data_IF_410853994135
#
_entry.id   IF_410853994135
#
_cell.length_a   1.000
_cell.length_b   1.000
_cell.length_c   1.000
_cell.angle_alpha   90.00
_cell.angle_beta   90.00
_cell.angle_gamma   90.00
#
_symmetry.space_group_name_H-M   'P 1'
#
loop_
_entity.id
_entity.type
_entity.pdbx_description
1 polymer ?
#
# COMPACT_ATOMS: atom_id res chain seq x y z
N UNK A 1 -7.92 30.09 -10.74
CA UNK A 1 -6.21 29.52 -11.03
C UNK A 1 -5.62 29.00 -9.91
N UNK A 2 -5.63 30.06 -8.75
CA UNK A 2 -5.26 29.88 -7.68
C UNK A 2 -6.05 28.84 -6.69
N UNK A 3 -7.54 28.34 -7.13
CA UNK A 3 -8.46 27.58 -6.19
C UNK A 3 -8.00 26.56 -6.83
N UNK A 4 -7.63 25.71 -8.07
CA UNK A 4 -7.40 24.60 -8.55
C UNK A 4 -5.92 24.21 -8.21
N UNK A 5 -4.80 25.24 -8.43
CA UNK A 5 -3.84 25.12 -7.65
C UNK A 5 -3.16 24.54 -6.23
N UNK A 6 -4.11 25.09 -5.14
CA UNK A 6 -4.64 24.64 -3.99
C UNK A 6 -5.24 23.36 -3.95
N UNK A 7 -6.42 23.05 -4.61
CA UNK A 7 -6.96 21.92 -4.21
C UNK A 7 -5.95 20.59 -5.26
N UNK A 8 -5.06 20.61 -6.09
CA UNK A 8 -4.28 19.59 -6.49
C UNK A 8 -3.30 19.45 -5.37
N UNK A 9 -2.95 20.40 -4.88
CA UNK A 9 -1.61 20.33 -3.26
C UNK A 9 -2.32 19.54 -2.32
N UNK A 10 -3.48 20.17 -1.90
CA UNK A 10 -4.40 19.31 -0.74
C UNK A 10 -4.31 17.86 -1.28
N UNK A 11 -5.06 17.25 -2.49
CA UNK A 11 -5.33 16.36 -3.18
C UNK A 11 -3.92 15.59 -3.17
N UNK A 12 -2.56 15.99 -3.55
CA UNK A 12 -1.21 15.50 -3.27
C UNK A 12 -0.73 14.68 -2.52
N UNK A 13 -1.21 15.86 -1.41
CA UNK A 13 -0.88 15.67 0.22
C UNK A 13 -0.98 14.68 1.03
N UNK A 14 -2.88 14.54 0.53
CA UNK A 14 -3.69 13.71 1.04
C UNK A 14 -3.09 12.28 0.52
N UNK A 15 -2.82 11.79 -1.06
CA UNK A 15 -1.63 10.85 -1.52
C UNK A 15 -0.70 10.46 -1.19
N UNK A 16 0.40 11.38 -0.35
CA UNK A 16 1.34 11.11 0.58
C UNK A 16 0.88 10.93 1.69
N UNK A 17 0.32 11.06 2.54
CA UNK A 17 -0.54 10.45 4.37
C UNK A 17 -0.93 9.35 4.16
N UNK A 18 -1.71 9.00 3.04
CA UNK A 18 -2.47 7.62 2.47
C UNK A 18 -1.21 6.47 2.25
N UNK A 19 -0.06 6.90 1.37
CA UNK A 19 0.98 5.82 1.26
C UNK A 19 2.14 5.56 2.42
N UNK A 20 2.28 6.78 3.23
CA UNK A 20 2.90 7.00 5.02
C UNK A 20 2.07 6.11 5.75
N UNK A 21 0.51 6.14 5.69
CA UNK A 21 0.07 5.17 6.43
C UNK A 21 0.00 3.73 6.00
N UNK A 22 0.03 3.44 4.62
CA UNK A 22 0.19 2.19 4.36
C UNK A 22 1.63 2.06 4.64
N UNK A 23 2.77 2.22 4.37
CA UNK A 23 3.92 1.96 4.97
C UNK A 23 4.47 1.15 6.40
N UNK A 24 3.76 2.43 7.36
CA UNK A 24 3.95 2.13 8.64
C UNK A 24 2.83 1.27 9.40
N UNK A 25 1.70 0.29 8.73
CA UNK A 25 0.83 -0.21 9.37
C UNK A 25 1.06 -1.74 8.81
N UNK A 26 1.62 -2.49 9.87
CA UNK A 26 2.18 -4.19 9.59
C UNK A 26 0.91 -5.04 9.32
N UNK A 27 0.00 -4.87 8.52
CA UNK A 27 -1.14 -4.98 8.31
C UNK A 27 -1.39 -5.66 7.21
N UNK A 28 -0.66 -5.75 6.21
CA UNK A 28 -0.80 -6.18 4.15
C UNK A 28 -1.80 -8.00 4.47
N UNK A 29 -1.23 -8.72 5.68
CA UNK A 29 -1.60 -9.92 5.38
C UNK A 29 -2.10 -10.06 6.70
N UNK A 30 -2.57 -10.72 7.58
CA UNK A 30 -3.09 -11.90 8.58
C UNK A 30 -3.31 -13.37 7.80
N UNK A 31 -2.80 -14.37 8.72
CA UNK A 31 -3.81 -15.47 8.47
C UNK A 31 -2.83 -16.73 9.87
N UNK A 32 -3.57 -17.36 10.45
CA UNK A 32 -3.12 -18.46 11.18
C UNK A 32 -2.04 -18.21 12.21
N UNK A 33 -1.64 -16.91 12.53
CA UNK A 33 -0.38 -16.71 13.61
C UNK A 33 0.56 -16.05 12.58
N UNK A 34 0.78 -16.28 11.25
CA UNK A 34 1.38 -15.52 10.20
C UNK A 34 1.07 -13.95 10.05
N UNK A 35 1.64 -12.90 10.37
CA UNK A 35 1.29 -11.59 10.36
C UNK A 35 2.75 -11.33 9.06
N UNK A 36 2.16 -10.42 8.06
CA UNK A 36 3.32 -9.80 6.94
C UNK A 36 3.19 -9.14 6.77
N UNK A 37 3.96 -7.73 7.12
CA UNK A 37 4.23 -6.49 7.17
C UNK A 37 5.39 -6.50 5.68
N UNK A 38 4.96 -4.92 4.67
CA UNK A 38 6.25 -5.21 3.75
C UNK A 38 7.89 -5.18 4.31
N UNK A 39 7.61 -4.63 5.09
CA UNK A 39 9.21 -4.67 5.75
C UNK A 39 9.84 -5.86 6.86
N UNK A 40 8.49 -6.29 7.33
CA UNK A 40 9.20 -7.83 7.79
C UNK A 40 8.01 -9.05 8.05
N UNK A 41 7.97 -10.11 8.29
CA UNK A 41 7.38 -11.31 8.26
C UNK A 41 7.25 -11.56 9.58
N UNK A 42 6.20 -11.82 10.61
CA UNK A 42 6.46 -12.55 11.76
C UNK A 42 5.33 -13.79 11.38
N UNK A 43 6.15 -14.62 11.94
CA UNK A 43 5.51 -15.76 12.13
C UNK A 43 5.02 -16.19 13.75
N UNK A 44 4.25 -16.34 14.27
CA UNK A 44 3.61 -17.33 15.24
C UNK A 44 3.88 -18.60 15.25
N UNK A 45 4.89 -19.37 16.39
CA UNK A 45 4.88 -20.85 16.28
C UNK A 45 4.02 -21.20 17.71
N UNK A 46 3.62 -22.62 18.16
CA UNK A 46 2.76 -22.91 18.70
C UNK A 46 2.87 -22.85 20.14
N UNK A 47 3.73 -21.94 21.09
CA UNK A 47 4.35 -21.61 21.85
C UNK A 47 4.07 -20.10 22.22
N UNK A 48 3.54 -19.11 21.61
CA UNK A 48 3.20 -17.51 21.52
C UNK A 48 4.50 -17.28 21.27
N UNK A 49 5.75 -17.45 20.47
CA UNK A 49 7.19 -16.63 20.20
C UNK A 49 6.77 -16.32 19.15
N UNK A 50 6.94 -14.78 18.61
CA UNK A 50 6.54 -14.65 17.25
C UNK A 50 8.29 -14.03 16.85
N UNK A 51 8.29 -14.90 16.05
CA UNK A 51 9.69 -14.50 15.12
C UNK A 51 9.24 -13.57 14.07
N UNK A 52 10.42 -12.45 14.17
CA UNK A 52 9.81 -11.33 12.71
C UNK A 52 11.51 -11.37 12.18
N UNK A 53 11.19 -11.45 10.93
CA UNK A 53 12.54 -10.84 9.44
C UNK A 53 12.21 -9.77 8.87
N UNK A 54 13.36 -9.22 9.18
CA UNK A 54 12.80 -7.77 8.21
C UNK A 54 13.87 -8.24 6.96
N UNK A 55 12.72 -7.20 5.87
CA UNK A 55 13.46 -6.81 4.54
C UNK A 55 13.12 -5.21 4.09
N UNK A 56 14.29 -4.74 3.50
CA UNK A 56 14.42 -3.97 3.19
C UNK A 56 13.51 -3.70 1.97
N UNK A 57 12.34 -2.94 1.92
CA UNK A 57 11.71 -2.84 0.76
C UNK A 57 11.33 -1.36 0.44
N UNK A 58 12.02 -0.64 0.14
CA UNK A 58 12.07 0.79 0.32
C UNK A 58 10.70 1.91 -1.03
N UNK A 59 10.47 2.46 -0.34
CA UNK A 59 9.13 3.43 -0.77
C UNK A 59 8.56 2.85 -2.61
N UNK A 60 9.46 3.21 -3.30
CA UNK A 60 9.25 3.38 -4.79
C UNK A 60 9.08 1.80 -4.76
N UNK A 61 8.95 0.94 -4.59
CA UNK A 61 8.89 -0.68 -4.35
C UNK A 61 7.54 -0.96 -3.49
N UNK A 62 6.70 -0.25 -3.07
CA UNK A 62 5.41 -0.01 -2.53
C UNK A 62 4.46 -0.60 -3.70
N UNK A 63 4.26 -0.03 -4.81
CA UNK A 63 3.61 0.31 -6.05
C UNK A 63 4.12 -1.45 -6.77
N UNK A 64 5.22 -1.14 -7.32
CA UNK A 64 5.71 -2.78 -7.36
C UNK A 64 5.48 -4.05 -6.78
N UNK A 65 5.39 -3.75 -5.29
CA UNK A 65 4.99 -5.12 -4.26
C UNK A 65 3.33 -5.00 -4.56
N UNK A 66 2.54 -4.44 -4.12
CA UNK A 66 1.31 -4.65 -4.47
C UNK A 66 0.56 -4.82 -6.08
N UNK A 67 1.67 -4.43 -7.36
CA UNK A 67 1.05 -5.32 -8.30
C UNK A 67 1.81 -7.03 -8.40
N UNK A 68 2.83 -7.25 -7.52
CA UNK A 68 3.42 -8.11 -7.44
C UNK A 68 2.65 -9.57 -6.64
N UNK A 69 2.43 -8.56 -5.53
CA UNK A 69 1.01 -9.32 -4.47
C UNK A 69 -0.23 -9.68 -5.28
N UNK A 70 -0.65 -8.95 -5.88
CA UNK A 70 -2.37 -9.26 -6.83
C UNK A 70 -1.67 -10.92 -8.04
N UNK A 71 -0.62 -10.60 -8.74
CA UNK A 71 -0.17 -12.13 -9.60
C UNK A 71 0.31 -12.91 -8.85
N UNK A 72 0.89 -12.96 -7.19
CA UNK A 72 1.33 -14.23 -6.61
C UNK A 72 -0.01 -14.38 -5.94
N UNK A 73 -1.50 -13.98 -5.99
CA UNK A 73 -2.44 -14.12 -5.13
C UNK A 73 -3.47 -15.88 -5.34
N UNK A 74 -3.00 -16.68 -6.57
CA UNK A 74 -3.41 -17.79 -7.07
C UNK A 74 -2.93 -18.83 -6.45
N UNK A 75 -1.50 -18.28 -5.83
CA UNK A 75 -0.52 -19.49 -5.18
C UNK A 75 -0.97 -19.56 -3.67
N UNK A 76 -1.84 -19.08 -3.16
CA UNK A 76 -2.16 -19.23 -1.57
C UNK A 76 -3.81 -19.93 -1.71
N UNK A 77 -4.45 -19.95 -2.63
CA UNK A 77 -5.49 -20.32 -2.66
C UNK A 77 -6.00 -21.74 -1.94
N UNK A 78 -4.41 -22.45 -1.00
CA UNK A 78 -4.02 -23.79 -0.44
C UNK A 78 -4.86 -23.89 1.01
N UNK A 79 -5.24 -22.49 1.44
CA UNK A 79 -5.83 -22.49 3.18
C UNK A 79 -6.31 -21.47 3.10
N UNK A 80 -7.55 -21.29 3.74
CA UNK A 80 -8.63 -20.09 3.58
C UNK A 80 -8.60 -19.53 4.68
N UNK A 81 -7.40 -19.21 5.63
CA UNK A 81 -7.15 -18.65 6.98
C UNK A 81 -6.49 -17.36 6.19
N UNK A 82 -5.85 -16.85 5.30
CA UNK A 82 -5.36 -15.27 5.35
C UNK A 82 -6.28 -14.38 4.16
N UNK A 83 -6.42 -13.53 5.20
CA UNK A 83 -7.23 -12.28 4.85
C UNK A 83 -6.32 -10.97 4.66
N UNK A 84 -7.05 -10.53 3.43
CA UNK A 84 -6.33 -8.84 3.12
C UNK A 84 -5.90 -7.67 4.27
N UNK A 85 -5.48 -7.29 4.77
CA UNK A 85 -5.05 -6.08 5.53
C UNK A 85 -5.43 -4.56 4.98
N UNK A 86 -5.63 -4.12 5.88
CA UNK A 86 -6.35 -2.73 5.57
C UNK A 86 -5.31 -1.83 4.96
N UNK A 87 -3.90 -2.15 5.05
CA UNK A 87 -2.69 -1.39 4.24
C UNK A 87 -2.80 -1.78 2.97
N UNK A 88 -3.49 -3.19 2.44
CA UNK A 88 -3.15 -3.12 1.02
C UNK A 88 -4.58 -2.49 0.20
N UNK A 89 -5.49 -2.10 1.20
CA UNK A 89 -6.78 -1.29 0.53
C UNK A 89 -6.07 0.19 0.37
N UNK A 90 -5.37 0.35 1.65
CA UNK A 90 -5.06 1.94 1.11
C UNK A 90 -3.86 1.82 0.31
N UNK A 91 -3.04 1.22 0.00
CA UNK A 91 -2.22 1.37 -1.23
C UNK A 91 -2.99 1.63 -2.54
N UNK A 92 -4.25 0.10 -2.80
CA UNK A 92 -5.06 0.66 -3.76
C UNK A 92 -5.97 2.39 -4.23
N UNK A 93 -5.86 2.48 -2.83
CA UNK A 93 -6.92 3.80 -3.15
C UNK A 93 -5.86 4.97 -3.32
N UNK A 94 -4.74 5.17 -3.04
CA UNK A 94 -3.54 5.81 -3.56
C UNK A 94 -3.48 6.20 -4.69
N UNK A 95 -3.14 4.82 -5.56
CA UNK A 95 -2.93 5.18 -6.99
C UNK A 95 -3.88 5.78 -7.59
N UNK A 96 -4.84 5.62 -7.80
CA UNK A 96 -5.62 6.06 -8.61
C UNK A 96 -5.86 7.85 -8.48
N UNK A 97 -6.13 7.75 -7.13
CA UNK A 97 -6.14 9.52 -6.69
C UNK A 97 -4.28 10.10 -6.85
N UNK A 98 -3.13 9.52 -6.57
CA UNK A 98 -2.07 10.14 -7.23
C UNK A 98 -2.38 9.83 -8.69
N UNK A 99 -2.98 8.97 -9.49
CA UNK A 99 -3.00 9.30 -11.41
C UNK A 99 -4.02 10.52 -11.75
N UNK A 100 -5.17 10.75 -10.96
CA UNK A 100 -5.83 11.59 -10.91
C UNK A 100 -5.58 13.24 -10.25
N UNK A 101 -4.48 13.54 -9.46
CA UNK A 101 -3.74 14.29 -9.21
C UNK A 101 -2.61 14.35 -10.07
N UNK A 102 -2.07 13.87 -11.24
CA UNK A 102 -1.46 14.05 -12.42
C UNK A 102 -1.88 14.27 -13.68
N UNK A 103 -3.07 13.72 -13.90
CA UNK A 103 -4.10 13.82 -15.16
C UNK A 103 -4.74 15.38 -14.96
N UNK A 104 -4.96 15.54 -13.63
CA UNK A 104 -5.47 17.11 -13.63
C UNK A 104 -4.57 18.21 -14.01
N UNK A 105 -3.37 17.66 -13.36
CA UNK A 105 -2.25 18.55 -13.59
C UNK A 105 -1.89 18.75 -14.74
N UNK A 106 -1.30 17.79 -15.91
CA UNK A 106 -1.62 18.12 -17.09
C UNK A 106 -2.49 18.78 -17.81
N UNK A 107 -3.80 18.51 -17.64
CA UNK A 107 -4.96 18.99 -18.48
C UNK A 107 -4.58 20.69 -18.47
N UNK A 108 -4.35 21.20 -17.23
CA UNK A 108 -4.20 22.43 -17.19
C UNK A 108 -2.97 23.24 -17.46
N UNK A 109 -1.92 22.41 -17.54
CA UNK A 109 -0.90 22.92 -17.73
C UNK A 109 -1.41 22.94 -19.46
N UNK A 110 -2.05 22.24 -20.02
CA UNK A 110 -2.39 22.09 -21.58
C UNK A 110 -3.58 23.43 -21.96
N UNK A 111 -4.02 23.81 -21.07
CA UNK A 111 -5.47 25.11 -21.29
C UNK A 111 -4.90 26.72 -20.75
N UNK A 112 -3.39 26.41 -20.67
CA UNK A 112 -2.83 27.67 -20.67
C UNK A 112 -1.87 27.53 -21.93
#
# INVERSE_FOLDING_TARGET
>A
MLLLLLGIIVLHVAVLVLLFVATIVSQWIVGNGHATDLWQNCSTTSGNVQHCFSSSANGLCVMSAASIYTVRHPEWHLDSAYSYGFAYILAWVAFPLALLSGVVYVILRKRE
#
